data_IF_810712095446
#
_entry.id   IF_810712095446
#
_cell.length_a   1.000
_cell.length_b   1.000
_cell.length_c   1.000
_cell.angle_alpha   90.00
_cell.angle_beta   90.00
_cell.angle_gamma   90.00
#
_symmetry.space_group_name_H-M   'P 1'
#
loop_
_entity.id
_entity.type
_entity.pdbx_description
1 polymer ?
#
# COMPACT_ATOMS: atom_id res chain seq x y z
N UNK A 1 4.98 -15.08 -6.70
CA UNK A 1 5.49 -13.19 -6.07
C UNK A 1 6.22 -13.15 -7.55
N UNK A 2 7.54 -14.20 -7.40
CA UNK A 2 8.12 -13.74 -9.11
C UNK A 2 7.55 -13.36 -10.13
N UNK A 3 6.25 -14.35 -10.77
CA UNK A 3 5.82 -13.66 -11.92
C UNK A 3 4.85 -12.34 -12.04
N UNK A 4 4.61 -11.75 -10.45
CA UNK A 4 3.80 -10.40 -10.50
C UNK A 4 5.10 -9.93 -10.85
N UNK A 5 6.49 -9.56 -9.79
CA UNK A 5 7.25 -9.12 -10.02
C UNK A 5 7.97 -8.66 -11.45
N UNK A 6 8.09 -10.07 -11.94
CA UNK A 6 8.27 -10.13 -13.53
C UNK A 6 7.36 -9.08 -14.78
N UNK A 7 5.96 -8.79 -14.51
CA UNK A 7 5.07 -8.72 -15.14
C UNK A 7 5.11 -7.16 -15.07
N UNK A 8 5.67 -6.74 -13.34
CA UNK A 8 5.77 -5.17 -13.33
C UNK A 8 6.96 -4.64 -13.97
N UNK A 9 7.79 -5.62 -13.79
CA UNK A 9 9.05 -4.81 -14.63
C UNK A 9 8.86 -5.07 -15.38
N UNK A 10 8.64 -5.66 -16.43
CA UNK A 10 8.41 -5.43 -17.72
C UNK A 10 7.51 -4.16 -18.44
N UNK A 11 6.63 -4.49 -17.51
CA UNK A 11 5.50 -2.76 -17.92
C UNK A 11 6.27 -1.82 -17.33
N UNK A 12 6.95 -1.85 -16.51
CA UNK A 12 8.32 -0.70 -16.03
C UNK A 12 9.02 -0.34 -17.43
N UNK A 13 9.69 -1.05 -18.21
CA UNK A 13 10.61 -1.18 -19.14
C UNK A 13 9.95 -0.78 -20.09
N UNK A 14 8.89 -0.96 -20.55
CA UNK A 14 8.52 -0.63 -21.90
C UNK A 14 7.60 0.69 -21.07
N UNK A 15 7.21 1.16 -20.69
CA UNK A 15 6.81 2.74 -20.14
C UNK A 15 8.48 3.22 -20.53
N UNK A 16 9.25 2.91 -19.47
CA UNK A 16 10.68 3.65 -20.04
C UNK A 16 11.31 3.87 -21.34
N UNK A 17 10.75 2.62 -21.80
CA UNK A 17 11.26 2.87 -23.63
C UNK A 17 10.37 3.55 -24.50
N UNK A 18 9.33 3.84 -24.08
CA UNK A 18 8.35 4.53 -24.75
C UNK A 18 8.40 6.06 -24.53
N UNK A 19 8.97 6.78 -23.27
CA UNK A 19 9.13 8.08 -22.79
C UNK A 19 8.16 8.27 -21.75
N UNK A 20 7.06 7.04 -21.36
CA UNK A 20 6.01 7.71 -20.88
C UNK A 20 5.89 6.99 -19.39
N UNK A 21 7.13 6.87 -18.36
CA UNK A 21 7.38 6.57 -17.18
C UNK A 21 6.90 7.62 -15.89
N UNK A 22 6.91 8.81 -16.83
CA UNK A 22 6.78 10.18 -15.90
C UNK A 22 5.27 10.18 -15.69
N UNK A 23 4.67 10.13 -17.09
CA UNK A 23 3.06 10.45 -17.29
C UNK A 23 2.53 9.58 -16.55
N UNK A 24 3.01 8.43 -16.28
CA UNK A 24 2.69 7.09 -15.22
C UNK A 24 2.62 6.99 -13.81
N UNK A 25 2.00 6.81 -13.37
CA UNK A 25 1.70 6.42 -11.28
C UNK A 25 0.37 5.02 -11.75
N UNK A 26 1.39 3.89 -10.80
CA UNK A 26 0.90 2.78 -10.81
C UNK A 26 0.41 2.52 -9.70
N UNK A 27 -0.38 2.10 -8.86
CA UNK A 27 -0.97 2.00 -7.69
C UNK A 27 -1.04 0.77 -7.41
N UNK A 28 -0.61 -0.52 -6.56
CA UNK A 28 -0.87 -2.03 -6.30
C UNK A 28 -1.61 -2.20 -5.37
N UNK A 29 -2.59 -2.68 -4.61
CA UNK A 29 -3.19 -3.02 -3.76
C UNK A 29 -3.98 -4.11 -3.33
N UNK A 30 -4.46 -4.10 -2.67
CA UNK A 30 -5.59 -5.65 -2.25
C UNK A 30 -6.86 -5.54 -0.93
N UNK A 31 -7.84 -5.50 -1.29
CA UNK A 31 -8.98 -4.73 -0.33
C UNK A 31 -8.93 -5.46 0.82
N UNK A 32 -7.92 -6.15 1.14
CA UNK A 32 -7.64 -6.77 2.24
C UNK A 32 -6.16 -7.21 2.91
N UNK A 33 -6.26 -7.40 4.04
CA UNK A 33 -4.56 -7.83 4.74
C UNK A 33 -4.70 -9.41 4.58
N UNK A 34 -4.07 -9.72 5.35
CA UNK A 34 -3.75 -11.37 5.98
C UNK A 34 -3.57 -11.76 7.28
N UNK A 35 -4.50 -12.52 8.01
CA UNK A 35 -3.93 -12.78 9.72
C UNK A 35 -2.78 -13.61 9.80
N UNK A 36 -2.08 -13.36 10.60
CA UNK A 36 -0.62 -13.86 10.76
C UNK A 36 -0.53 -15.20 10.84
N UNK A 37 -1.73 -15.93 11.27
CA UNK A 37 -1.55 -17.59 12.22
C UNK A 37 -2.60 -18.13 10.34
N UNK A 38 -1.73 -19.18 10.69
CA UNK A 38 -2.29 -20.10 9.47
C UNK A 38 -3.69 -20.69 9.74
N UNK A 39 -4.30 -20.89 8.73
CA UNK A 39 -5.97 -21.54 9.28
C UNK A 39 -5.90 -22.82 8.70
N UNK A 40 -6.67 -23.61 8.66
CA UNK A 40 -7.40 -24.96 7.94
C UNK A 40 -7.34 -25.63 6.55
N UNK A 41 -7.11 -24.36 6.07
CA UNK A 41 -6.99 -24.54 4.80
C UNK A 41 -5.29 -24.03 4.27
N UNK A 42 -4.35 -24.77 4.91
CA UNK A 42 -2.74 -23.97 4.51
C UNK A 42 -3.10 -22.92 3.83
N UNK A 43 -3.80 -21.86 4.73
CA UNK A 43 -3.49 -20.05 4.30
C UNK A 43 -3.45 -19.58 5.26
N UNK A 44 -4.13 -18.38 5.29
CA UNK A 44 -4.39 -17.52 6.13
C UNK A 44 -5.79 -16.66 5.85
N UNK A 45 -6.51 -16.01 6.86
CA UNK A 45 -7.88 -15.93 6.95
C UNK A 45 -7.08 -14.04 6.43
N UNK A 46 -8.38 -13.25 6.17
CA UNK A 46 -8.20 -11.88 5.87
C UNK A 46 -8.09 -11.25 7.07
N UNK A 47 -7.44 -10.17 6.75
CA UNK A 47 -7.04 -9.10 8.24
C UNK A 47 -7.09 -7.79 7.48
N UNK A 48 -6.31 -7.22 8.76
CA UNK A 48 -7.48 -5.75 7.96
C UNK A 48 -6.32 -4.80 7.90
N UNK A 49 -5.27 -5.42 7.35
CA UNK A 49 -3.68 -4.64 7.09
C UNK A 49 -3.06 -5.10 5.98
N UNK A 50 -2.81 -4.39 5.37
CA UNK A 50 -1.95 -5.02 4.18
C UNK A 50 -0.43 -4.10 3.44
N UNK A 51 0.17 -4.07 2.88
CA UNK A 51 0.98 -3.79 1.56
C UNK A 51 0.08 -2.82 0.46
N UNK A 52 0.75 -1.68 0.04
CA UNK A 52 0.32 -0.87 -1.15
C UNK A 52 2.10 -0.56 -1.62
N UNK A 53 1.93 -0.40 -3.11
CA UNK A 53 2.81 -0.38 -3.87
C UNK A 53 2.82 1.03 -5.00
N UNK A 54 3.60 1.67 -5.07
CA UNK A 54 3.70 2.67 -6.10
C UNK A 54 4.59 2.79 -6.90
N UNK A 55 4.62 2.76 -8.39
CA UNK A 55 5.45 2.97 -9.79
C UNK A 55 4.88 3.80 -10.18
N UNK A 56 6.11 4.39 -11.03
CA UNK A 56 6.05 5.67 -12.02
C UNK A 56 7.73 6.57 -11.62
N UNK A 57 7.69 7.34 -12.92
CA UNK A 57 8.97 8.07 -13.13
C UNK A 57 8.88 9.22 -12.26
N UNK A 58 7.53 9.99 -11.70
CA UNK A 58 7.78 10.72 -10.51
C UNK A 58 7.24 9.94 -8.97
N UNK A 59 7.45 8.88 -9.01
CA UNK A 59 7.47 8.25 -7.45
C UNK A 59 8.53 7.98 -6.83
N UNK A 60 8.39 8.92 -5.53
CA UNK A 60 9.15 8.96 -5.13
C UNK A 60 9.68 7.70 -4.01
N UNK A 61 10.56 6.66 -4.34
CA UNK A 61 10.70 5.21 -4.31
C UNK A 61 11.57 5.50 -3.02
N UNK A 62 10.91 4.54 -1.98
CA UNK A 62 11.42 4.52 -0.09
C UNK A 62 10.16 3.81 0.38
N UNK A 63 10.52 3.56 1.51
CA UNK A 63 9.72 2.39 2.71
C UNK A 63 8.56 4.06 3.24
N UNK A 64 7.34 3.63 3.18
CA UNK A 64 6.62 4.71 3.80
C UNK A 64 5.43 3.83 4.89
N UNK A 65 5.63 4.21 6.29
CA UNK A 65 5.39 3.45 7.49
C UNK A 65 6.41 2.55 7.85
N UNK A 66 5.85 1.84 9.21
CA UNK A 66 6.29 0.91 9.68
C UNK A 66 6.08 -0.74 9.68
N UNK A 67 6.99 -1.44 9.63
CA UNK A 67 6.45 -3.13 9.77
C UNK A 67 6.07 -3.08 10.88
N UNK A 68 5.30 -4.18 10.80
CA UNK A 68 4.40 -4.52 12.01
C UNK A 68 5.43 -6.05 12.58
N UNK A 69 5.50 -5.61 13.87
CA UNK A 69 6.22 -6.86 15.00
C UNK A 69 5.42 -8.20 14.41
N UNK A 70 5.67 -9.10 13.86
CA UNK A 70 4.98 -10.42 13.62
C UNK A 70 4.88 -11.55 15.15
N UNK A 71 5.71 -10.77 16.48
CA UNK A 71 5.72 -11.51 16.93
C UNK A 71 4.08 -11.74 18.20
N UNK A 72 3.44 -12.67 18.42
CA UNK A 72 2.15 -12.79 18.91
C UNK A 72 1.81 -12.62 20.23
N UNK A 73 3.19 -11.57 20.91
CA UNK A 73 2.44 -11.15 22.63
C UNK A 73 1.45 -9.93 22.52
N UNK A 74 0.89 -10.83 23.14
CA UNK A 74 -0.22 -9.37 23.64
C UNK A 74 -0.02 -8.02 23.82
N UNK A 75 0.78 -8.18 24.52
CA UNK A 75 1.44 -6.25 24.78
C UNK A 75 1.84 -6.09 23.27
N UNK A 76 2.44 -6.86 22.05
CA UNK A 76 2.39 -6.08 21.02
C UNK A 76 1.44 -5.17 20.25
N UNK A 77 1.62 -3.79 19.85
CA UNK A 77 1.10 -2.55 20.09
C UNK A 77 0.70 -2.64 18.40
N UNK A 78 1.65 -3.40 17.50
CA UNK A 78 1.48 -3.54 16.27
C UNK A 78 0.38 -4.46 15.85
N UNK A 79 -0.31 -5.51 16.85
CA UNK A 79 -0.94 -6.20 16.76
C UNK A 79 -2.38 -6.39 17.41
N UNK A 80 -3.51 -6.75 16.72
CA UNK A 80 -4.72 -6.32 17.59
C UNK A 80 -5.48 -8.43 17.57
N UNK A 81 -6.75 -7.89 18.07
CA UNK A 81 -7.65 -9.41 17.98
C UNK A 81 -6.73 -10.64 18.50
N UNK A 82 -6.25 -10.40 19.39
CA UNK A 82 -5.51 -11.21 20.69
C UNK A 82 -4.46 -11.72 19.89
N UNK A 83 -3.85 -11.63 18.98
CA UNK A 83 -2.36 -11.02 18.12
C UNK A 83 -2.95 -11.51 16.91
N UNK A 84 -4.07 -11.88 16.61
CA UNK A 84 -4.27 -12.84 15.13
C UNK A 84 -4.40 -11.81 13.79
N UNK A 85 -4.52 -10.41 13.92
CA UNK A 85 -4.62 -9.15 13.09
C UNK A 85 -3.54 -8.01 13.26
N UNK A 86 -2.96 -8.12 11.78
CA UNK A 86 -2.01 -7.28 11.92
C UNK A 86 -3.20 -5.40 12.34
N UNK A 87 -2.27 -4.56 12.88
CA UNK A 87 -2.73 -3.42 12.74
C UNK A 87 -2.57 -2.67 12.24
N UNK A 88 -3.38 -1.75 11.29
CA UNK A 88 -2.73 -0.49 10.07
C UNK A 88 -2.45 0.22 10.66
N UNK A 89 -1.16 1.06 10.04
CA UNK A 89 -0.83 2.36 10.52
C UNK A 89 -1.15 3.25 9.71
N UNK A 90 -1.13 3.05 8.29
CA UNK A 90 -1.79 4.47 7.30
C UNK A 90 -3.65 4.14 6.81
N UNK A 91 -4.27 4.97 7.03
CA UNK A 91 -5.32 4.49 6.07
C UNK A 91 -5.07 4.61 4.68
N UNK A 92 -6.15 3.18 3.81
CA UNK A 92 -5.61 3.39 2.19
C UNK A 92 -6.10 4.90 1.77
N UNK A 93 -6.80 5.83 2.57
CA UNK A 93 -7.37 6.59 2.04
C UNK A 93 -6.21 7.53 1.84
N UNK A 94 -5.56 7.32 2.61
CA UNK A 94 -4.18 8.70 2.62
C UNK A 94 -3.39 8.91 1.43
N UNK A 95 -3.01 7.36 0.68
CA UNK A 95 -2.37 6.59 0.08
C UNK A 95 -3.25 7.49 -1.77
N UNK A 96 -4.63 7.64 -1.42
CA UNK A 96 -5.38 7.87 -2.66
C UNK A 96 -5.48 9.43 -2.34
N UNK A 97 -6.07 10.35 -1.46
CA UNK A 97 -5.53 11.90 -1.19
C UNK A 97 -4.40 11.88 -1.68
N UNK A 98 -3.06 11.05 -1.50
CA UNK A 98 -1.97 11.76 -2.17
C UNK A 98 -1.91 11.99 -3.65
N UNK A 99 -2.24 10.42 -4.34
CA UNK A 99 -2.16 10.34 -5.39
C UNK A 99 -3.62 11.66 -6.32
N UNK A 100 -4.42 11.65 -5.76
CA UNK A 100 -5.62 12.62 -6.21
C UNK A 100 -4.86 14.10 -6.03
N UNK A 101 -4.46 14.41 -5.02
CA UNK A 101 -3.61 15.75 -5.00
C UNK A 101 -2.64 16.30 -5.90
N UNK A 102 -1.66 15.96 -5.53
CA UNK A 102 -0.24 15.38 -6.36
C UNK A 102 -0.01 14.83 -7.64
N UNK A 103 -0.94 14.04 -7.98
CA UNK A 103 -0.98 13.57 -9.41
C UNK A 103 -1.93 14.27 -10.22
N UNK A 104 -3.16 14.09 -9.76
CA UNK A 104 -4.32 14.09 -10.53
C UNK A 104 -4.33 15.39 -10.39
N UNK A 105 -4.06 16.70 -9.41
CA UNK A 105 -4.37 17.82 -9.85
C UNK A 105 -5.83 18.10 -9.11
N UNK A 106 -6.22 17.17 -8.37
CA UNK A 106 -7.65 17.42 -7.95
C UNK A 106 -8.00 17.58 -6.54
N UNK A 107 -9.12 17.75 -5.71
CA UNK A 107 -9.04 17.68 -4.37
C UNK A 107 -9.47 16.67 -3.80
N UNK A 108 -8.89 15.81 -2.87
CA UNK A 108 -8.92 14.18 -2.25
C UNK A 108 -10.66 14.59 -1.65
N UNK A 109 -10.15 15.91 -0.48
CA UNK A 109 -11.73 16.21 0.74
C UNK A 109 -12.61 15.71 0.06
N UNK A 110 -12.60 16.49 -1.56
CA UNK A 110 -14.23 16.57 -2.28
C UNK A 110 -14.27 14.90 -2.48
N UNK A 111 -13.39 14.40 -3.04
CA UNK A 111 -13.90 12.99 -3.75
C UNK A 111 -14.04 11.71 -2.60
N UNK A 112 -13.24 11.99 -1.76
CA UNK A 112 -12.95 10.97 -0.73
C UNK A 112 -13.74 11.16 0.42
N UNK A 113 -15.08 12.28 0.46
CA UNK A 113 -15.95 12.98 1.51
C UNK A 113 -14.85 12.73 2.78
N UNK A 114 -13.51 13.32 2.53
CA UNK A 114 -13.16 13.41 4.26
C UNK A 114 -11.93 13.94 4.12
N UNK A 115 -11.38 14.15 5.07
CA UNK A 115 -9.70 14.59 4.65
C UNK A 115 -8.62 13.78 5.32
N UNK A 116 -8.37 13.31 5.08
CA UNK A 116 -7.27 12.13 4.75
C UNK A 116 -5.62 12.09 4.30
N UNK A 117 -5.75 13.54 4.48
CA UNK A 117 -4.01 13.81 3.98
C UNK A 117 -3.39 13.65 5.18
N UNK A 118 -2.07 13.02 4.59
CA UNK A 118 -1.03 12.58 5.76
C UNK A 118 0.80 12.68 5.26
N UNK A 119 1.02 13.86 5.35
CA UNK A 119 2.62 14.27 5.43
C UNK A 119 3.59 13.29 5.09
N UNK A 120 3.41 12.08 6.30
CA UNK A 120 4.71 11.25 5.80
C UNK A 120 4.57 10.78 4.81
N UNK A 121 3.19 10.21 4.36
CA UNK A 121 3.01 9.79 2.89
C UNK A 121 3.37 10.87 2.02
N UNK A 122 4.42 10.81 1.39
CA UNK A 122 5.23 11.90 0.42
C UNK A 122 5.82 11.11 -0.94
N UNK A 123 5.36 10.14 -0.89
CA UNK A 123 5.31 9.38 -2.14
C UNK A 123 5.22 9.71 -4.21
N UNK A 124 4.82 11.03 -3.69
CA UNK A 124 4.45 11.76 -4.78
C UNK A 124 4.53 13.09 -4.90
#
# INVERSE_FOLDING_TARGET
MATIGDSVLAFHNDLKNQGLLNDTCVLMFSEFGRRITENGSNGTDHGGAGVMFAMGGLVKGGLYGTAASLNPDASNPTLENSGGDIRFENDFRSVYARAIDNWLGANSVTLLNGDFKKSSLSYI
#
